data_IF_234127219345
#
_entry.id   IF_234127219345
#
_cell.length_a   1.000
_cell.length_b   1.000
_cell.length_c   1.000
_cell.angle_alpha   90.00
_cell.angle_beta   90.00
_cell.angle_gamma   90.00
#
_symmetry.space_group_name_H-M   'P 1'
#
loop_
_entity.id
_entity.type
_entity.pdbx_description
1 polymer ?
#
# COMPACT_ATOMS: atom_id res chain seq x y z
N UNK A 1 12.09 -38.47 44.35
CA UNK A 1 12.36 -37.41 44.81
C UNK A 1 13.91 -36.62 44.07
N UNK A 2 12.99 -35.87 43.61
CA UNK A 2 13.93 -34.43 42.86
C UNK A 2 13.94 -33.40 43.44
N UNK A 3 15.76 -33.34 43.29
CA UNK A 3 16.32 -32.10 44.51
C UNK A 3 15.55 -30.67 44.35
N UNK A 4 14.75 -30.12 45.21
CA UNK A 4 14.13 -29.36 45.81
C UNK A 4 15.50 -27.99 45.71
N UNK A 5 16.57 -28.55 46.13
CA UNK A 5 17.94 -27.35 46.25
C UNK A 5 18.15 -26.84 45.14
N UNK A 6 17.90 -27.85 43.82
CA UNK A 6 18.32 -27.15 42.23
C UNK A 6 17.35 -26.53 42.06
N UNK A 7 15.46 -26.05 42.08
CA UNK A 7 15.14 -25.37 41.76
C UNK A 7 14.97 -23.71 42.80
N UNK A 8 15.17 -24.39 44.15
CA UNK A 8 15.85 -22.91 44.82
C UNK A 8 17.39 -22.33 44.95
N UNK A 9 17.96 -22.90 44.18
CA UNK A 9 19.05 -21.78 43.48
C UNK A 9 19.24 -21.70 42.02
N UNK A 10 18.01 -21.69 41.02
CA UNK A 10 17.86 -21.12 39.70
C UNK A 10 16.81 -20.14 40.09
N UNK A 11 15.88 -20.40 41.31
CA UNK A 11 15.05 -18.91 41.71
C UNK A 11 15.57 -18.20 42.13
N UNK A 12 17.16 -18.00 43.10
CA UNK A 12 17.83 -17.14 43.65
C UNK A 12 18.82 -16.69 42.60
N UNK A 13 19.03 -17.50 41.31
CA UNK A 13 19.91 -16.68 40.29
C UNK A 13 18.99 -15.75 39.58
N UNK A 14 18.15 -16.32 39.33
CA UNK A 14 16.81 -15.58 38.79
C UNK A 14 16.20 -14.16 39.20
N UNK A 15 16.11 -14.53 40.85
CA UNK A 15 15.70 -13.53 41.96
C UNK A 15 16.93 -12.14 41.72
N UNK A 16 18.08 -12.55 41.72
CA UNK A 16 19.28 -11.76 41.97
C UNK A 16 19.42 -11.30 40.40
N UNK A 17 19.19 -11.96 39.14
CA UNK A 17 19.43 -11.33 38.14
C UNK A 17 18.39 -9.86 37.47
N UNK A 18 16.68 -10.38 38.36
CA UNK A 18 16.23 -9.59 38.05
C UNK A 18 16.49 -8.71 38.99
N UNK A 19 17.05 -8.64 40.38
CA UNK A 19 16.77 -7.44 41.36
C UNK A 19 18.09 -6.79 40.58
N UNK A 20 19.11 -6.92 40.19
CA UNK A 20 20.49 -6.75 39.61
C UNK A 20 19.32 -5.44 38.36
N UNK A 21 18.91 -6.31 37.42
CA UNK A 21 18.44 -5.10 36.50
C UNK A 21 17.57 -4.35 36.59
N UNK A 22 16.67 -4.66 37.57
CA UNK A 22 15.59 -3.59 38.09
C UNK A 22 16.56 -2.23 38.47
N UNK A 23 17.85 -2.32 39.44
CA UNK A 23 18.09 -1.25 39.90
C UNK A 23 19.07 -0.70 39.03
N UNK A 24 19.88 -1.01 37.58
CA UNK A 24 20.01 -0.52 36.37
C UNK A 24 18.85 0.20 36.09
N UNK A 25 18.10 -0.17 35.92
CA UNK A 25 16.94 0.55 35.36
C UNK A 25 16.23 1.79 35.97
N UNK A 26 16.85 1.57 37.03
CA UNK A 26 15.58 3.02 38.20
C UNK A 26 16.74 3.60 38.33
N UNK A 27 18.32 3.48 38.46
CA UNK A 27 18.84 4.26 38.14
C UNK A 27 19.62 4.87 36.67
N UNK A 28 19.23 3.93 35.61
CA UNK A 28 19.17 4.98 34.24
C UNK A 28 17.89 5.58 33.91
N UNK A 29 16.65 5.32 34.73
CA UNK A 29 15.27 6.27 34.52
C UNK A 29 15.69 7.22 35.79
N UNK A 30 16.31 7.17 36.56
CA UNK A 30 16.52 9.13 37.37
C UNK A 30 17.40 9.36 36.47
N UNK A 31 18.61 8.79 35.82
CA UNK A 31 19.60 9.86 35.36
C UNK A 31 18.98 10.05 34.18
N UNK A 32 17.91 9.36 33.51
CA UNK A 32 17.09 10.13 32.16
C UNK A 32 15.99 10.98 32.67
N UNK A 33 15.86 10.78 33.63
CA UNK A 33 14.29 12.14 34.32
C UNK A 33 15.24 13.16 34.08
N UNK A 34 16.67 13.03 34.64
CA UNK A 34 17.59 14.26 34.84
C UNK A 34 18.15 15.09 33.49
N UNK A 35 17.93 14.10 32.37
CA UNK A 35 18.01 14.78 31.30
C UNK A 35 16.88 15.55 30.26
N UNK A 36 17.90 16.72 30.03
CA UNK A 36 16.71 17.56 28.95
C UNK A 36 16.43 16.55 27.61
N UNK A 37 17.64 16.42 27.08
CA UNK A 37 17.50 16.00 25.75
C UNK A 37 18.27 14.41 25.82
N UNK A 38 18.29 13.82 24.87
CA UNK A 38 18.98 12.48 24.40
C UNK A 38 20.14 12.76 24.20
N UNK A 39 21.21 12.52 25.50
CA UNK A 39 22.84 12.66 24.73
C UNK A 39 23.35 11.68 23.42
N UNK A 40 23.81 13.21 22.87
CA UNK A 40 24.39 12.79 21.33
C UNK A 40 25.09 11.50 21.50
N UNK A 41 25.64 10.92 22.77
CA UNK A 41 26.32 9.65 22.79
C UNK A 41 25.90 8.48 22.46
N UNK A 42 24.11 8.15 22.75
CA UNK A 42 22.91 7.45 22.65
C UNK A 42 22.33 7.67 21.62
N UNK A 43 23.08 6.67 21.01
CA UNK A 43 22.37 6.34 19.14
C UNK A 43 20.85 6.05 19.44
N UNK A 44 19.88 6.53 18.53
CA UNK A 44 18.57 5.75 18.47
C UNK A 44 18.53 4.18 18.62
N UNK A 45 18.97 3.48 17.42
CA UNK A 45 19.33 2.46 17.80
C UNK A 45 18.95 1.83 18.95
N UNK A 46 20.25 2.30 19.78
CA UNK A 46 20.47 2.11 21.31
C UNK A 46 19.43 2.28 21.98
N UNK A 47 18.64 3.25 21.75
CA UNK A 47 17.41 3.91 22.92
C UNK A 47 16.51 2.75 22.66
N UNK A 48 16.17 2.52 21.69
CA UNK A 48 15.29 1.71 21.64
C UNK A 48 15.57 -0.01 21.96
N UNK A 49 16.90 -0.61 21.68
CA UNK A 49 17.30 -1.88 22.20
C UNK A 49 16.96 -1.89 23.84
N UNK A 50 17.11 -0.60 24.25
CA UNK A 50 17.12 -0.70 25.78
C UNK A 50 15.89 -0.41 26.50
N UNK A 51 14.81 0.34 25.73
CA UNK A 51 13.58 0.03 25.63
C UNK A 51 12.88 -1.28 25.43
N UNK A 52 13.35 -2.30 24.53
CA UNK A 52 12.81 -3.65 23.84
C UNK A 52 13.55 -4.60 25.34
N UNK A 53 14.77 -4.45 25.87
CA UNK A 53 14.96 -5.25 26.73
C UNK A 53 14.17 -4.41 28.13
N UNK A 54 13.78 -3.58 28.33
CA UNK A 54 13.52 -2.90 29.78
C UNK A 54 12.07 -3.36 29.80
N UNK A 55 11.37 -3.09 28.15
CA UNK A 55 10.06 -3.90 28.04
C UNK A 55 10.03 -5.52 28.05
N UNK A 56 11.08 -6.56 28.37
CA UNK A 56 10.89 -7.62 28.67
C UNK A 56 10.56 -8.02 30.04
N UNK A 57 10.75 -6.79 30.41
CA UNK A 57 10.94 -7.65 32.58
C UNK A 57 9.68 -6.49 32.93
N UNK A 58 8.75 -7.49 33.55
CA UNK A 58 7.44 -6.92 33.97
C UNK A 58 7.61 -5.97 35.69
N UNK A 59 9.01 -6.73 36.16
CA UNK A 59 9.29 -5.49 37.37
C UNK A 59 9.65 -4.22 37.15
N UNK A 60 9.93 -3.97 35.50
CA UNK A 60 10.40 -2.41 35.20
C UNK A 60 8.99 -1.93 35.68
N UNK A 61 7.66 -2.40 35.72
CA UNK A 61 6.48 -1.66 35.45
C UNK A 61 5.99 -1.04 36.60
N UNK A 62 6.98 -1.40 38.21
CA UNK A 62 7.44 -0.84 39.09
C UNK A 62 8.02 0.42 39.53
N UNK A 63 9.14 0.50 38.83
CA UNK A 63 9.62 1.45 38.91
C UNK A 63 9.41 2.52 38.06
N UNK A 64 8.81 2.01 36.52
CA UNK A 64 8.03 3.36 35.92
C UNK A 64 6.75 3.95 36.82
N UNK A 65 5.88 3.26 37.18
CA UNK A 65 4.63 3.78 38.13
C UNK A 65 5.37 4.71 39.36
N UNK A 66 6.74 4.68 39.83
CA UNK A 66 6.92 5.38 40.95
C UNK A 66 7.83 6.19 39.97
N UNK A 67 8.27 6.77 39.26
CA UNK A 67 9.19 7.44 38.40
C UNK A 67 8.31 8.58 37.39
N UNK A 68 7.74 8.10 36.89
CA UNK A 68 6.61 8.90 36.31
C UNK A 68 6.15 9.92 36.92
N UNK A 69 5.52 10.10 37.74
CA UNK A 69 4.85 10.86 38.98
C UNK A 69 5.92 11.89 38.89
N UNK A 70 7.20 11.85 39.58
CA UNK A 70 8.28 12.40 39.77
C UNK A 70 8.83 13.29 38.32
N UNK A 71 8.24 13.06 37.18
CA UNK A 71 8.57 13.66 36.29
C UNK A 71 8.26 14.87 35.99
N UNK A 72 9.15 15.87 35.73
CA UNK A 72 8.95 17.30 35.15
C UNK A 72 8.63 17.10 33.05
N UNK A 73 7.67 16.90 33.09
CA UNK A 73 6.71 16.79 31.43
C UNK A 73 7.45 17.85 30.62
N UNK A 74 7.26 19.48 31.39
CA UNK A 74 8.11 20.25 30.38
C UNK A 74 9.62 20.61 30.35
N UNK A 75 10.23 19.75 31.63
CA UNK A 75 11.52 19.95 31.06
C UNK A 75 12.75 18.34 31.17
N UNK A 76 11.69 17.48 30.84
CA UNK A 76 12.66 16.15 30.55
C UNK A 76 11.94 15.49 29.55
N UNK A 77 11.77 16.26 28.44
CA UNK A 77 11.14 15.23 27.18
C UNK A 77 11.43 13.78 26.81
N UNK A 78 13.17 14.05 26.86
CA UNK A 78 13.55 12.59 26.64
C UNK A 78 13.01 11.46 27.31
N UNK A 79 12.57 11.85 28.83
CA UNK A 79 12.33 10.88 29.92
C UNK A 79 10.83 10.47 29.35
N UNK A 80 10.35 11.71 29.27
CA UNK A 80 8.51 11.55 28.95
C UNK A 80 8.84 10.06 27.59
N UNK A 81 9.37 10.67 26.41
CA UNK A 81 9.21 10.15 25.49
C UNK A 81 9.53 8.54 26.23
N UNK A 82 10.87 8.57 26.37
CA UNK A 82 11.27 7.30 26.84
C UNK A 82 10.44 6.45 27.54
N UNK A 83 9.80 6.77 28.82
CA UNK A 83 8.69 6.46 29.61
C UNK A 83 7.50 5.96 28.80
N UNK A 84 7.31 7.15 27.47
CA UNK A 84 5.66 6.55 26.78
C UNK A 84 5.80 5.62 26.02
N UNK A 85 7.31 5.44 25.17
CA UNK A 85 7.24 3.74 24.80
C UNK A 85 7.34 2.56 25.45
N UNK A 86 8.25 3.03 26.87
CA UNK A 86 8.34 1.30 27.42
C UNK A 86 7.12 1.27 27.64
N UNK A 87 6.12 2.81 28.50
CA UNK A 87 4.82 1.67 28.97
C UNK A 87 4.07 1.01 27.66
N UNK A 88 3.82 1.53 26.35
CA UNK A 88 3.68 1.10 25.20
C UNK A 88 4.12 -0.26 24.71
N UNK A 89 5.45 -0.48 25.21
CA UNK A 89 6.01 -1.92 24.98
C UNK A 89 5.58 -3.29 26.06
N UNK A 90 5.39 -2.47 27.00
CA UNK A 90 4.50 -3.19 28.33
C UNK A 90 2.74 -3.79 28.06
N UNK A 91 2.46 -2.64 27.65
CA UNK A 91 0.42 -2.55 27.74
C UNK A 91 1.17 -3.81 26.73
N UNK A 92 1.62 -3.78 24.94
CA UNK A 92 1.38 -4.72 24.00
C UNK A 92 1.38 -6.24 24.73
N UNK A 93 2.33 -6.43 25.49
CA UNK A 93 2.53 -7.28 25.78
C UNK A 93 1.56 -7.95 26.89
N UNK A 94 0.77 -7.34 27.18
CA UNK A 94 0.01 -7.82 28.14
C UNK A 94 0.03 -7.48 29.47
N UNK A 95 0.66 -6.92 30.08
CA UNK A 95 1.43 -6.82 31.05
C UNK A 95 0.09 -6.00 31.75
N UNK A 96 -0.69 -6.93 32.51
CA UNK A 96 -1.57 -5.35 33.09
C UNK A 96 -0.91 -4.78 33.91
N UNK A 97 -1.43 -3.16 34.42
CA UNK A 97 -1.30 -2.61 35.67
C UNK A 97 -1.89 -2.47 36.03
N UNK A 98 -2.05 -2.81 37.78
CA UNK A 98 -3.12 -2.67 38.76
C UNK A 98 -3.08 -1.52 39.44
N UNK A 99 -2.24 -0.09 38.72
CA UNK A 99 -1.92 1.48 38.51
C UNK A 99 -2.51 2.15 37.74
N UNK A 100 -3.59 1.71 36.99
CA UNK A 100 -4.28 2.64 35.60
C UNK A 100 -4.00 3.48 36.39
N UNK A 101 -4.35 4.33 37.24
CA UNK A 101 -4.51 6.11 37.94
C UNK A 101 -2.92 6.65 37.26
N UNK A 102 -1.39 6.27 37.45
CA UNK A 102 -0.72 6.92 37.15
C UNK A 102 0.00 6.88 35.97
N UNK A 103 -0.69 5.68 35.03
CA UNK A 103 -0.28 5.98 33.83
C UNK A 103 -1.25 6.82 33.04
N UNK A 104 -2.36 7.03 33.04
CA UNK A 104 -3.43 7.41 33.16
C UNK A 104 -2.97 9.37 32.76
N UNK A 105 -2.81 9.39 34.76
CA UNK A 105 -2.10 11.01 35.23
C UNK A 105 -1.19 11.09 34.36
N UNK A 106 -0.06 10.65 33.80
CA UNK A 106 1.10 10.95 32.95
C UNK A 106 0.87 11.33 31.93
N UNK A 107 -0.01 10.09 31.29
CA UNK A 107 -0.45 10.68 29.71
C UNK A 107 -1.55 11.90 29.44
N UNK A 108 -2.10 12.13 30.59
CA UNK A 108 -2.88 13.44 30.36
C UNK A 108 -1.86 14.84 30.89
N UNK A 109 -0.53 14.57 31.89
CA UNK A 109 0.57 15.91 31.83
C UNK A 109 1.05 15.72 30.67
N UNK A 110 1.20 14.61 29.57
CA UNK A 110 2.06 14.75 28.39
C UNK A 110 1.10 15.27 27.57
N UNK A 111 -0.16 15.05 27.45
CA UNK A 111 -1.18 16.11 26.55
C UNK A 111 -1.20 17.82 26.75
N UNK A 112 -1.13 17.74 27.64
CA UNK A 112 -1.20 19.41 28.21
C UNK A 112 -0.17 19.75 28.00
N UNK A 113 1.74 19.18 27.61
CA UNK A 113 2.39 20.25 27.93
C UNK A 113 3.20 19.73 26.64
N UNK A 114 2.79 19.05 25.88
CA UNK A 114 2.96 18.76 24.33
C UNK A 114 3.33 20.08 23.71
N UNK A 115 4.08 20.37 22.46
CA UNK A 115 4.05 20.97 21.73
C UNK A 115 4.38 20.61 19.94
N UNK A 116 3.71 21.11 19.04
CA UNK A 116 3.18 21.08 17.87
C UNK A 116 4.69 20.87 17.06
N UNK A 117 6.12 21.51 17.68
CA UNK A 117 7.06 21.22 16.94
C UNK A 117 7.82 19.70 17.70
N UNK A 118 7.28 19.25 18.96
CA UNK A 118 8.04 18.13 19.95
C UNK A 118 7.39 16.64 19.04
N UNK A 119 7.83 16.67 17.32
CA UNK A 119 7.25 15.50 16.94
C UNK A 119 7.78 13.82 17.21
N UNK A 120 8.85 13.75 17.47
CA UNK A 120 9.06 13.06 19.11
C UNK A 120 8.40 12.19 19.75
N UNK A 121 8.07 13.35 20.62
CA UNK A 121 6.92 13.46 21.75
C UNK A 121 5.53 13.16 21.28
N UNK A 122 4.80 13.95 20.49
CA UNK A 122 3.95 13.67 20.09
C UNK A 122 3.55 12.32 19.05
N UNK A 123 4.59 11.75 18.70
CA UNK A 123 4.58 10.35 18.20
C UNK A 123 4.69 9.47 19.13
N UNK A 124 4.86 9.38 20.23
CA UNK A 124 4.88 8.42 21.33
C UNK A 124 3.58 8.58 21.80
N UNK A 125 3.57 9.82 22.11
CA UNK A 125 1.92 9.88 22.77
C UNK A 125 0.80 9.12 22.32
N UNK A 126 0.51 9.33 20.48
CA UNK A 126 -0.41 8.83 19.58
C UNK A 126 0.03 7.39 19.63
N UNK A 127 0.75 6.96 19.59
CA UNK A 127 1.34 5.49 19.60
C UNK A 127 1.25 4.69 21.06
N UNK A 128 1.17 5.62 21.77
CA UNK A 128 0.53 4.92 23.32
C UNK A 128 -0.73 5.01 23.24
N UNK A 129 -1.70 5.99 23.27
CA UNK A 129 -3.07 6.18 22.81
C UNK A 129 -3.42 5.20 22.22
N UNK A 130 -3.48 4.93 21.25
CA UNK A 130 -3.42 3.52 20.19
C UNK A 130 -3.86 2.46 21.10
N UNK A 131 -2.77 2.24 21.94
CA UNK A 131 -2.55 0.57 22.72
C UNK A 131 -3.64 1.07 23.96
N UNK A 132 -3.55 1.74 24.31
CA UNK A 132 -4.93 2.35 25.77
C UNK A 132 -6.39 1.60 25.11
N UNK A 133 -6.31 2.50 23.44
CA UNK A 133 -7.61 2.58 23.35
C UNK A 133 -7.77 1.04 22.54
N UNK A 134 -7.23 0.35 21.93
CA UNK A 134 -6.98 -1.43 22.43
C UNK A 134 -7.80 -2.06 22.80
N UNK A 135 -7.25 -1.46 24.13
CA UNK A 135 -7.34 -2.07 25.67
C UNK A 135 -9.05 -1.43 26.72
N UNK A 136 -9.47 -0.39 25.65
CA UNK A 136 -10.51 -0.01 26.60
C UNK A 136 -10.67 0.95 27.50
N UNK A 137 -9.27 1.76 27.70
CA UNK A 137 -8.70 2.37 28.87
C UNK A 137 -8.68 3.73 28.69
N UNK A 138 -8.99 4.29 27.18
CA UNK A 138 -8.86 5.30 26.56
C UNK A 138 -9.75 6.90 27.16
N UNK A 139 -10.92 6.49 27.16
CA UNK A 139 -12.22 7.21 27.45
C UNK A 139 -12.10 8.33 27.77
N UNK A 140 -11.21 8.44 29.11
CA UNK A 140 -10.90 9.78 29.92
C UNK A 140 -10.22 10.58 29.28
N UNK A 141 -9.60 10.60 28.03
CA UNK A 141 -8.56 11.51 27.23
C UNK A 141 -8.87 11.72 25.84
N UNK A 142 -10.15 10.97 25.51
CA UNK A 142 -10.69 10.78 24.04
C UNK A 142 -10.73 12.21 23.22
N UNK A 143 -11.50 12.82 24.20
CA UNK A 143 -11.61 14.46 23.69
C UNK A 143 -10.19 15.33 23.53
N UNK A 144 -9.58 15.44 24.55
CA UNK A 144 -8.23 16.59 24.47
C UNK A 144 -7.08 15.22 23.22
N UNK A 145 -7.16 13.86 23.08
CA UNK A 145 -6.58 13.33 22.16
C UNK A 145 -7.09 13.96 21.02
N UNK A 146 -8.14 13.74 20.78
CA UNK A 146 -9.27 13.98 19.29
C UNK A 146 -8.40 15.06 18.91
N UNK A 147 -8.85 16.08 19.57
CA UNK A 147 -8.39 17.63 19.37
C UNK A 147 -7.13 18.23 19.13
N UNK A 148 -5.86 17.11 19.65
CA UNK A 148 -4.37 17.24 19.50
C UNK A 148 -4.78 16.49 17.98
N UNK A 149 -5.19 15.21 17.54
CA UNK A 149 -4.94 14.54 16.50
C UNK A 149 -5.30 15.13 15.25
N UNK A 150 -6.72 16.03 15.59
CA UNK A 150 -7.09 17.13 14.71
C UNK A 150 -5.95 18.23 14.21
N UNK A 151 -5.46 18.98 15.82
CA UNK A 151 -4.54 19.67 15.23
C UNK A 151 -3.38 19.33 14.47
N UNK A 152 -2.79 18.13 14.64
CA UNK A 152 -1.22 17.22 14.36
C UNK A 152 -2.05 17.37 12.96
N UNK A 153 -2.82 16.48 12.68
CA UNK A 153 -3.17 16.40 10.79
C UNK A 153 -3.15 18.00 10.64
N UNK A 154 -4.20 19.10 10.96
CA UNK A 154 -4.06 20.73 10.08
C UNK A 154 -2.93 21.05 10.03
N UNK A 155 -1.74 20.57 11.23
CA UNK A 155 -0.64 21.45 10.70
C UNK A 155 0.11 21.30 9.37
N UNK A 156 0.22 22.07 8.86
CA UNK A 156 1.72 22.39 7.76
C UNK A 156 3.26 21.97 8.44
N UNK A 157 3.77 21.34 7.83
CA UNK A 157 4.96 20.85 8.17
C UNK A 157 5.24 19.85 9.07
N UNK A 158 4.12 19.28 9.80
CA UNK A 158 3.80 18.05 10.42
C UNK A 158 4.59 16.73 9.53
N UNK A 159 5.47 16.13 10.52
CA UNK A 159 6.81 14.95 9.96
C UNK A 159 5.57 13.60 9.63
N UNK A 160 5.96 13.10 8.75
CA UNK A 160 4.81 11.88 8.59
C UNK A 160 4.95 11.05 9.47
N UNK A 161 5.84 10.93 10.19
CA UNK A 161 5.94 9.80 10.83
C UNK A 161 4.68 10.00 12.41
N UNK A 162 4.78 11.56 12.52
CA UNK A 162 3.35 11.88 13.81
C UNK A 162 2.17 11.63 12.87
N UNK A 163 2.48 12.20 11.65
CA UNK A 163 0.45 11.83 10.75
C UNK A 163 0.51 10.35 10.81
N UNK A 164 1.21 9.70 10.91
CA UNK A 164 0.57 8.31 10.17
C UNK A 164 0.17 7.63 12.25
N UNK A 165 0.95 8.03 13.04
CA UNK A 165 0.43 7.81 14.35
C UNK A 165 -0.77 8.34 14.50
N UNK A 166 -0.82 9.73 14.48
CA UNK A 166 -2.19 10.11 14.81
C UNK A 166 -3.41 9.29 13.78
N UNK A 167 -3.05 8.99 12.74
CA UNK A 167 -4.25 8.00 11.69
C UNK A 167 -4.38 6.72 12.29
N UNK A 168 -3.37 6.05 12.82
CA UNK A 168 -3.61 4.56 13.42
C UNK A 168 -4.41 4.99 14.68
N UNK A 169 -4.16 5.95 15.15
CA UNK A 169 -5.37 6.69 16.85
C UNK A 169 -6.56 6.77 16.13
N UNK A 170 -6.90 7.37 15.39
CA UNK A 170 -8.45 7.96 14.31
C UNK A 170 -8.49 7.21 13.94
N UNK A 171 -8.21 6.01 13.30
CA UNK A 171 -8.76 4.49 12.66
C UNK A 171 -8.83 3.70 13.50
N UNK A 172 -8.41 3.72 14.75
CA UNK A 172 -9.43 3.03 15.91
C UNK A 172 -10.13 3.20 16.77
N UNK A 173 -10.45 4.48 16.96
CA UNK A 173 -11.55 5.43 17.45
C UNK A 173 -12.47 5.21 16.37
N UNK A 174 -12.51 5.15 15.23
CA UNK A 174 -13.94 5.05 13.88
C UNK A 174 -14.64 3.71 14.49
N UNK A 175 -12.98 2.75 13.82
CA UNK A 175 -13.79 1.20 14.35
C UNK A 175 -14.23 1.12 15.33
N UNK A 176 -14.74 1.45 16.60
CA UNK A 176 -15.10 1.63 17.69
C UNK A 176 -16.36 2.66 17.34
N UNK A 177 -17.10 1.48 17.52
CA UNK A 177 -18.60 2.54 16.88
C UNK A 177 -19.15 3.15 18.16
N UNK A 178 -18.55 3.22 19.58
CA UNK A 178 -19.28 3.82 20.42
C UNK A 178 -18.43 5.30 20.86
N UNK A 179 -18.14 5.95 19.75
CA UNK A 179 -16.90 7.34 19.97
C UNK A 179 -18.18 8.06 19.50
N UNK A 180 -18.79 8.98 20.84
CA UNK A 180 -19.40 10.02 20.57
C UNK A 180 -18.41 11.46 19.77
N UNK A 181 -17.22 11.17 18.87
CA UNK A 181 -16.64 12.33 18.32
C UNK A 181 -17.29 12.50 17.00
N UNK A 182 -17.16 14.43 16.80
CA UNK A 182 -17.17 15.00 15.58
C UNK A 182 -16.00 14.69 14.49
N UNK A 183 -16.73 13.57 13.39
CA UNK A 183 -15.60 13.36 12.81
C UNK A 183 -15.63 14.71 11.53
N UNK A 184 -16.52 15.47 11.48
CA UNK A 184 -16.83 16.88 10.63
C UNK A 184 -14.85 17.32 10.42
N UNK A 185 -14.41 17.61 11.69
CA UNK A 185 -12.69 18.09 10.99
C UNK A 185 -12.21 17.18 10.96
N UNK A 186 -12.39 16.30 10.69
CA UNK A 186 -11.07 14.92 9.63
C UNK A 186 -11.53 14.92 8.77
N UNK A 187 -12.77 14.64 7.69
CA UNK A 187 -13.68 15.14 6.81
C UNK A 187 -12.85 16.02 6.44
N UNK A 188 -12.60 17.10 7.15
CA UNK A 188 -12.52 18.77 6.57
C UNK A 188 -11.06 18.63 6.06
N UNK A 189 -10.19 17.96 6.81
CA UNK A 189 -8.68 17.29 6.41
C UNK A 189 -8.30 17.06 5.41
N UNK A 190 -9.33 15.67 5.41
CA UNK A 190 -9.36 14.80 4.08
C UNK A 190 -9.33 15.47 2.62
N UNK A 191 -10.56 16.73 2.97
CA UNK A 191 -10.67 17.61 1.61
C UNK A 191 -10.10 18.81 1.38
N UNK A 192 -8.56 18.94 2.61
CA UNK A 192 -7.51 19.89 2.42
C UNK A 192 -6.79 20.01 1.16
N UNK A 193 -6.25 18.70 0.22
CA UNK A 193 -6.05 18.72 -1.13
C UNK A 193 -4.60 18.61 -1.00
N UNK A 194 -3.67 18.52 0.44
CA UNK A 194 -2.38 19.11 0.68
C UNK A 194 -2.35 17.12 0.32
N UNK A 195 -0.84 16.60 -0.07
CA UNK A 195 0.04 15.60 -0.66
C UNK A 195 0.33 14.72 0.58
N UNK A 196 0.55 16.15 1.91
CA UNK A 196 0.84 15.21 3.04
C UNK A 196 -0.36 14.53 3.91
N UNK A 197 -1.53 14.50 3.36
CA UNK A 197 -2.56 13.75 4.05
C UNK A 197 -3.40 12.48 3.19
N UNK A 198 -2.56 12.09 2.67
CA UNK A 198 -3.18 10.83 1.82
C UNK A 198 -3.31 9.26 3.05
N UNK A 199 -2.56 9.43 4.11
CA UNK A 199 -2.46 8.73 5.08
C UNK A 199 -4.00 8.64 5.75
N UNK A 200 -4.51 9.59 5.83
CA UNK A 200 -6.01 9.97 6.44
C UNK A 200 -6.97 8.98 5.23
N UNK A 201 -6.49 9.19 3.63
CA UNK A 201 -7.23 7.83 2.93
C UNK A 201 -7.98 6.87 3.29
N UNK A 202 -6.41 6.11 4.24
CA UNK A 202 -6.55 4.44 5.04
C UNK A 202 -7.87 4.90 5.95
N UNK A 203 -8.51 5.53 6.46
CA UNK A 203 -9.05 5.79 7.79
C UNK A 203 -10.43 5.62 6.68
N UNK A 204 -10.65 6.24 5.84
CA UNK A 204 -12.32 6.26 5.23
C UNK A 204 -12.54 5.22 4.14
N UNK A 205 -11.11 5.06 3.78
CA UNK A 205 -11.75 3.78 3.05
C UNK A 205 -12.61 2.32 2.87
N UNK A 206 -12.52 2.15 4.60
CA UNK A 206 -13.53 1.04 5.37
C UNK A 206 -14.82 1.96 5.73
N UNK A 207 -14.74 3.40 6.07
CA UNK A 207 -15.60 3.73 6.20
C UNK A 207 -16.38 4.85 5.53
N UNK A 208 -16.53 4.66 4.26
CA UNK A 208 -16.92 5.78 3.11
C UNK A 208 -18.31 6.16 3.10
N UNK A 209 -19.10 5.61 4.06
CA UNK A 209 -20.57 6.12 4.29
C UNK A 209 -20.44 7.33 5.20
N UNK A 210 -19.57 8.03 6.27
CA UNK A 210 -18.80 8.98 6.88
C UNK A 210 -18.55 10.47 6.22
N UNK A 211 -17.95 10.08 5.19
CA UNK A 211 -18.22 11.14 3.90
C UNK A 211 -19.25 11.14 2.93
N UNK A 212 -19.60 12.73 3.52
CA UNK A 212 -20.64 13.23 2.93
C UNK A 212 -20.67 13.40 1.28
N UNK A 213 -22.07 13.62 0.77
CA UNK A 213 -21.80 14.26 -1.18
C UNK A 213 -20.89 15.15 -1.26
N UNK A 214 -20.92 16.47 -0.09
CA UNK A 214 -20.64 17.49 -0.63
C UNK A 214 -18.98 17.57 -0.40
N UNK A 215 -18.65 16.75 0.69
CA UNK A 215 -17.44 16.28 0.94
C UNK A 215 -16.56 15.76 -0.46
N UNK A 216 -17.46 14.41 -0.15
CA UNK A 216 -16.94 13.94 -1.74
C UNK A 216 -16.85 14.53 -3.01
N UNK A 217 -17.52 15.48 -3.11
CA UNK A 217 -17.70 16.09 -4.22
C UNK A 217 -16.11 17.18 -4.07
N UNK A 218 -15.55 17.85 -2.88
CA UNK A 218 -14.64 18.51 -2.86
C UNK A 218 -13.35 18.32 -3.24
N UNK A 219 -13.13 16.54 -2.47
CA UNK A 219 -12.51 15.61 -2.78
C UNK A 219 -12.28 15.36 -3.49
N UNK A 220 -12.77 14.67 -4.52
CA UNK A 220 -12.69 14.41 -5.94
C UNK A 220 -12.21 15.38 -7.06
N UNK A 221 -12.87 16.63 -7.00
CA UNK A 221 -12.30 17.76 -7.27
C UNK A 221 -10.99 18.39 -7.16
N UNK A 222 -10.39 17.99 -5.96
CA UNK A 222 -8.98 18.17 -5.49
C UNK A 222 -8.09 17.09 -6.42
N UNK A 223 -8.82 15.95 -6.55
CA UNK A 223 -7.95 14.46 -7.50
C UNK A 223 -7.51 15.48 -8.65
N UNK A 224 -7.93 16.18 -8.95
CA UNK A 224 -7.98 16.74 -10.77
C UNK A 224 -6.58 17.48 -10.75
N UNK A 225 -6.21 18.20 -9.34
CA UNK A 225 -5.12 18.91 -9.40
C UNK A 225 -3.99 18.08 -8.80
N UNK A 226 -4.07 16.60 -8.28
CA UNK A 226 -3.09 16.53 -7.33
C UNK A 226 -2.00 15.65 -8.52
N UNK A 227 -0.84 15.40 -7.86
CA UNK A 227 0.30 15.06 -8.79
C UNK A 227 1.06 13.61 -8.02
N UNK A 228 0.69 13.58 -6.53
CA UNK A 228 1.47 12.41 -6.04
C UNK A 228 0.00 12.10 -5.33
N UNK A 229 0.29 10.83 -4.93
CA UNK A 229 -0.97 9.73 -4.42
C UNK A 229 -0.04 8.42 -3.76
N UNK A 230 -0.98 8.01 -2.82
CA UNK A 230 -0.82 6.78 -2.89
C UNK A 230 -1.86 5.80 -2.99
N UNK A 231 -2.00 4.34 -2.64
CA UNK A 231 -2.99 3.33 -3.12
C UNK A 231 -4.18 3.52 -2.43
N UNK A 232 -4.46 3.89 -1.19
CA UNK A 232 -5.24 3.85 -0.35
C UNK A 232 -6.19 5.45 -0.52
N UNK A 233 -5.70 6.25 -1.16
CA UNK A 233 -6.24 7.35 -1.98
C UNK A 233 -6.79 7.29 -2.92
N UNK A 234 -6.12 6.35 -3.95
CA UNK A 234 -6.81 5.98 -5.10
C UNK A 234 -7.96 5.10 -5.03
N UNK A 235 -8.10 4.04 -3.99
CA UNK A 235 -9.03 3.60 -3.51
C UNK A 235 -10.27 4.08 -3.06
N UNK A 236 -10.11 4.99 -1.75
CA UNK A 236 -10.90 5.81 -1.52
C UNK A 236 -11.76 6.39 -2.77
N UNK A 237 -10.96 7.52 -3.91
CA UNK A 237 -11.63 8.09 -4.57
C UNK A 237 -12.23 6.93 -5.79
N UNK A 238 -12.42 6.08 -6.14
CA UNK A 238 -12.82 4.92 -6.50
C UNK A 238 -13.88 4.47 -5.82
N UNK A 239 -14.29 3.93 -4.32
CA UNK A 239 -15.39 4.19 -3.48
C UNK A 239 -16.69 5.18 -3.85
N UNK A 240 -15.57 6.47 -3.83
CA UNK A 240 -16.53 7.63 -3.92
C UNK A 240 -17.22 7.74 -4.95
N UNK A 241 -16.46 7.49 -6.56
CA UNK A 241 -16.97 7.91 -7.71
C UNK A 241 -17.94 6.49 -7.71
N UNK A 242 -17.84 5.57 -7.26
CA UNK A 242 -18.82 4.39 -7.19
C UNK A 242 -20.30 4.90 -6.35
N UNK A 243 -19.91 5.12 -4.89
CA UNK A 243 -21.46 5.57 -4.38
C UNK A 243 -22.08 6.78 -5.21
N UNK A 244 -21.08 7.98 -5.56
CA UNK A 244 -21.80 9.17 -5.96
C UNK A 244 -22.00 9.23 -7.67
N UNK A 245 -22.79 8.75 -8.07
CA UNK A 245 -23.18 8.47 -9.68
C UNK A 245 -22.87 10.20 -10.73
N UNK A 246 -23.08 11.09 -9.67
CA UNK A 246 -23.31 12.55 -10.09
C UNK A 246 -21.73 12.84 -10.59
N UNK A 247 -20.73 12.03 -9.58
CA UNK A 247 -19.08 12.27 -9.71
C UNK A 247 -18.30 11.51 -11.02
N UNK A 248 -19.41 10.79 -11.59
CA UNK A 248 -18.43 10.04 -12.41
C UNK A 248 -17.91 10.90 -13.70
N UNK A 249 -18.69 11.76 -14.03
CA UNK A 249 -18.45 13.26 -15.14
C UNK A 249 -16.94 13.63 -14.85
N UNK A 250 -16.69 13.22 -13.60
CA UNK A 250 -15.44 14.31 -12.85
C UNK A 250 -14.37 12.93 -13.32
N UNK A 251 -14.39 11.60 -13.25
CA UNK A 251 -13.56 10.43 -13.40
C UNK A 251 -13.11 10.76 -14.96
N UNK A 252 -14.31 10.74 -15.27
CA UNK A 252 -14.49 10.75 -17.18
C UNK A 252 -13.86 12.41 -18.09
N UNK A 253 -13.67 13.14 -16.97
CA UNK A 253 -13.03 14.46 -17.19
C UNK A 253 -11.56 14.44 -17.76
N UNK A 254 -11.25 15.39 -19.22
CA UNK A 254 -10.28 15.70 -19.36
C UNK A 254 -8.98 16.75 -18.60
N UNK A 255 -9.93 16.98 -17.45
CA UNK A 255 -9.16 18.26 -16.24
C UNK A 255 -8.25 17.38 -15.31
N UNK A 256 -7.97 16.15 -15.48
CA UNK A 256 -6.83 15.68 -14.73
C UNK A 256 -5.34 16.17 -15.03
N UNK A 257 -4.59 16.87 -14.09
CA UNK A 257 -3.29 16.47 -14.06
C UNK A 257 -2.35 15.89 -14.39
N UNK A 258 -2.92 14.86 -13.58
CA UNK A 258 -2.51 13.23 -13.06
C UNK A 258 -3.13 12.02 -14.20
N UNK A 259 -2.93 11.88 -15.19
CA UNK A 259 -3.35 10.29 -15.95
C UNK A 259 -3.08 9.40 -15.40
N UNK A 260 -2.21 8.90 -15.24
CA UNK A 260 -1.44 8.06 -13.73
C UNK A 260 -2.63 7.79 -12.82
N UNK A 261 -3.23 8.79 -12.09
CA UNK A 261 -4.22 9.11 -11.17
C UNK A 261 -5.11 8.66 -11.66
N UNK A 262 -5.86 9.17 -12.35
CA UNK A 262 -6.63 8.90 -13.14
C UNK A 262 -7.08 7.41 -13.79
N UNK A 263 -6.25 6.56 -14.08
CA UNK A 263 -6.29 5.15 -14.87
C UNK A 263 -6.33 4.47 -13.58
N UNK A 264 -5.57 4.77 -12.32
CA UNK A 264 -5.57 3.83 -11.30
C UNK A 264 -7.06 3.75 -10.52
N UNK A 265 -7.36 5.09 -10.61
CA UNK A 265 -8.84 4.96 -9.94
C UNK A 265 -9.87 4.44 -10.65
N UNK A 266 -9.62 5.23 -12.20
CA UNK A 266 -10.63 3.68 -13.19
C UNK A 266 -10.52 2.18 -13.29
N UNK A 267 -9.33 1.69 -13.05
CA UNK A 267 -9.04 0.80 -12.77
C UNK A 267 -9.44 -0.27 -11.57
N UNK A 268 -9.46 0.55 -9.92
CA UNK A 268 -9.73 -0.19 -8.90
C UNK A 268 -11.40 0.28 -8.93
N UNK A 269 -11.87 0.74 -9.83
CA UNK A 269 -13.72 1.49 -10.34
C UNK A 269 -14.19 -0.52 -10.60
N UNK A 270 -13.21 -0.55 -11.81
CA UNK A 270 -13.96 -1.62 -12.60
C UNK A 270 -13.32 -2.73 -11.46
N UNK A 271 -12.14 -2.58 -10.84
CA UNK A 271 -12.05 -4.35 -9.95
C UNK A 271 -13.55 -4.03 -8.58
N UNK A 272 -13.49 -2.89 -8.56
CA UNK A 272 -15.26 -3.07 -7.80
C UNK A 272 -16.31 -3.08 -8.67
N UNK A 273 -16.23 -3.45 -9.67
CA UNK A 273 -17.36 -3.91 -10.49
C UNK A 273 -18.45 -3.09 -10.96
N UNK A 274 -17.97 -1.62 -11.30
CA UNK A 274 -18.15 -0.48 -12.38
C UNK A 274 -17.84 -0.86 -13.74
N UNK A 275 -18.01 -2.23 -14.29
CA UNK A 275 -17.67 -2.22 -14.81
C UNK A 275 -18.18 -1.43 -16.66
N UNK A 276 -18.84 -0.50 -16.47
CA UNK A 276 -19.62 0.39 -17.17
C UNK A 276 -18.95 1.56 -17.48
N UNK A 277 -18.18 1.92 -16.85
CA UNK A 277 -17.16 2.70 -16.96
C UNK A 277 -16.12 2.38 -18.10
N UNK A 278 -15.74 0.97 -18.39
CA UNK A 278 -14.94 0.84 -19.25
C UNK A 278 -14.87 1.29 -20.47
N UNK A 279 -16.47 1.47 -21.21
CA UNK A 279 -16.74 1.99 -22.81
C UNK A 279 -15.63 3.60 -22.60
N UNK A 280 -15.93 4.62 -21.23
CA UNK A 280 -15.38 5.66 -21.66
C UNK A 280 -13.57 5.38 -21.31
N UNK A 281 -13.52 4.61 -20.95
CA UNK A 281 -11.67 4.07 -20.39
C UNK A 281 -11.42 4.24 -21.76
N UNK A 282 -11.74 3.28 -23.10
CA UNK A 282 -11.14 3.22 -24.16
C UNK A 282 -11.23 4.43 -25.26
N UNK A 283 -12.10 5.52 -24.71
CA UNK A 283 -11.51 6.60 -25.70
C UNK A 283 -10.52 7.51 -25.21
N UNK A 284 -9.89 7.11 -24.24
CA UNK A 284 -8.98 8.14 -23.61
C UNK A 284 -8.07 7.34 -24.38
N UNK A 285 -7.11 8.70 -25.00
CA UNK A 285 -5.82 8.66 -25.92
C UNK A 285 -4.49 7.93 -25.27
N UNK A 286 -4.47 8.04 -23.89
CA UNK A 286 -3.44 7.76 -23.41
C UNK A 286 -3.39 5.94 -22.64
N UNK A 287 -4.57 5.48 -22.64
CA UNK A 287 -4.87 4.11 -22.49
C UNK A 287 -4.16 3.00 -23.00
N UNK A 288 -3.33 2.70 -21.98
CA UNK A 288 -2.08 1.60 -22.29
C UNK A 288 -3.00 0.43 -22.28
N UNK A 289 -2.18 -0.95 -23.20
CA UNK A 289 -2.68 -2.63 -23.09
C UNK A 289 -2.76 -2.83 -21.71
N UNK A 290 -1.98 -2.19 -20.65
CA UNK A 290 -1.90 -3.14 -19.52
C UNK A 290 -2.64 -2.65 -18.38
N UNK A 291 -3.42 -1.01 -18.93
CA UNK A 291 -4.56 -0.41 -18.22
C UNK A 291 -5.67 -1.26 -18.56
N UNK A 292 -5.73 -1.84 -19.47
CA UNK A 292 -6.72 -2.60 -20.22
C UNK A 292 -6.56 -3.80 -19.68
N UNK A 293 -5.63 -4.72 -19.41
CA UNK A 293 -5.58 -6.18 -18.79
C UNK A 293 -5.86 -5.82 -17.30
N UNK A 294 -5.76 -5.19 -16.82
CA UNK A 294 -5.77 -5.06 -15.00
C UNK A 294 -7.27 -5.55 -14.86
N UNK A 295 -8.04 -4.64 -16.04
CA UNK A 295 -9.63 -4.51 -15.76
C UNK A 295 -10.22 -6.05 -16.71
N UNK A 296 -9.62 -6.60 -17.31
CA UNK A 296 -10.35 -8.00 -18.38
C UNK A 296 -10.96 -8.90 -17.07
N UNK A 297 -10.31 -9.33 -15.80
CA UNK A 297 -10.94 -10.40 -15.34
C UNK A 297 -11.94 -9.62 -14.59
N UNK A 298 -12.31 -8.89 -14.43
CA UNK A 298 -13.37 -8.33 -13.96
C UNK A 298 -14.88 -8.00 -14.76
N UNK A 299 -14.46 -8.08 -15.64
CA UNK A 299 -15.70 -7.92 -17.21
C UNK A 299 -16.32 -9.25 -17.43
N UNK A 300 -17.93 -8.99 -18.03
CA UNK A 300 -18.53 -10.46 -18.52
C UNK A 300 -17.53 -10.61 -19.75
N UNK A 301 -17.74 -12.45 -19.71
CA UNK A 301 -17.53 -12.98 -20.87
C UNK A 301 -17.60 -11.74 -22.45
N UNK A 302 -19.01 -11.46 -22.44
CA UNK A 302 -19.66 -10.80 -23.66
C UNK A 302 -18.80 -9.26 -23.58
N UNK A 303 -18.78 -8.28 -22.32
CA UNK A 303 -18.04 -6.91 -22.70
C UNK A 303 -16.08 -7.64 -23.09
N UNK A 304 -15.72 -8.30 -22.38
CA UNK A 304 -14.73 -9.10 -22.81
C UNK A 304 -13.78 -9.40 -24.41
N UNK A 305 -15.44 -10.11 -25.03
CA UNK A 305 -15.18 -10.05 -26.45
C UNK A 305 -15.17 -9.14 -27.39
N UNK A 306 -16.51 -8.45 -26.81
CA UNK A 306 -16.32 -7.09 -27.51
C UNK A 306 -15.30 -6.12 -27.34
N UNK A 307 -15.17 -5.95 -26.56
CA UNK A 307 -13.23 -4.90 -26.34
C UNK A 307 -11.87 -6.08 -26.37
N UNK A 308 -12.23 -7.17 -26.69
CA UNK A 308 -10.77 -7.88 -27.73
C UNK A 308 -10.99 -6.98 -29.12
N UNK A 309 -12.59 -7.22 -29.69
CA UNK A 309 -12.94 -7.04 -31.26
C UNK A 309 -11.93 -5.41 -31.76
N UNK A 310 -11.99 -4.36 -30.37
CA UNK A 310 -11.73 -3.16 -30.68
C UNK A 310 -10.30 -3.07 -30.39
N UNK A 311 -9.19 -3.50 -29.52
CA UNK A 311 -8.25 -3.98 -29.05
C UNK A 311 -7.24 -4.71 -29.91
N UNK A 312 -7.65 -5.63 -30.76
CA UNK A 312 -6.73 -6.36 -31.41
C UNK A 312 -6.10 -5.90 -32.86
N UNK A 313 -6.83 -4.32 -33.44
CA UNK A 313 -6.25 -3.80 -34.09
C UNK A 313 -5.14 -2.78 -33.89
N UNK A 314 -5.40 -2.46 -32.79
CA UNK A 314 -4.19 -1.25 -31.92
C UNK A 314 -3.13 -2.16 -31.28
N UNK A 315 -2.89 -3.52 -31.49
CA UNK A 315 -1.67 -4.10 -31.15
C UNK A 315 -0.41 -3.73 -31.54
N UNK A 316 -0.39 -3.44 -33.03
CA UNK A 316 1.29 -3.06 -33.33
C UNK A 316 1.58 -1.29 -32.87
N UNK A 317 0.53 -0.65 -32.34
CA UNK A 317 0.76 0.79 -31.29
C UNK A 317 1.84 0.90 -30.70
N UNK A 318 2.85 0.73 -30.57
CA UNK A 318 4.25 0.86 -29.64
C UNK A 318 3.80 1.54 -28.13
N UNK A 319 3.15 2.92 -28.51
CA UNK A 319 2.99 4.04 -27.45
C UNK A 319 1.69 3.36 -26.10
N UNK A 320 0.54 2.54 -27.39
CA UNK A 320 -0.54 2.28 -26.44
C UNK A 320 -0.16 0.50 -25.95
N UNK A 321 0.58 0.06 -26.43
CA UNK A 321 0.97 -1.72 -26.38
C UNK A 321 1.68 -1.70 -25.89
N UNK A 322 2.79 -1.65 -25.14
CA UNK A 322 4.34 -1.63 -24.72
C UNK A 322 4.10 -3.40 -25.32
N UNK A 323 5.58 -4.11 -25.27
CA UNK A 323 5.55 -5.39 -25.64
C UNK A 323 5.43 -6.30 -24.39
N UNK A 324 5.81 -5.83 -23.42
CA UNK A 324 5.25 -6.66 -22.25
C UNK A 324 4.09 -7.14 -22.25
N UNK A 325 3.32 -5.41 -22.38
CA UNK A 325 1.97 -5.91 -21.93
C UNK A 325 1.36 -7.00 -23.36
N UNK A 326 1.31 -6.71 -24.35
CA UNK A 326 1.02 -7.62 -25.58
C UNK A 326 1.74 -8.91 -24.98
N UNK A 327 2.82 -9.38 -24.72
CA UNK A 327 3.17 -10.71 -24.29
C UNK A 327 2.56 -11.12 -22.99
N UNK A 328 2.33 -10.50 -22.04
CA UNK A 328 0.73 -10.01 -21.06
C UNK A 328 -0.49 -10.85 -21.75
N UNK A 329 -0.83 -10.23 -22.94
CA UNK A 329 -2.24 -10.07 -23.42
C UNK A 329 -2.26 -11.28 -24.19
N UNK A 330 -1.34 -11.76 -25.08
CA UNK A 330 -1.28 -13.42 -25.72
C UNK A 330 -1.03 -14.39 -24.73
N UNK A 331 -0.80 -13.76 -23.21
CA UNK A 331 -0.76 -15.00 -22.51
C UNK A 331 -2.11 -15.21 -21.49
N UNK A 332 -3.09 -14.44 -21.76
CA UNK A 332 -4.10 -14.37 -20.89
C UNK A 332 -5.20 -15.49 -20.70
N UNK A 333 -5.89 -16.09 -19.89
CA UNK A 333 -6.83 -17.21 -20.37
C UNK A 333 -8.11 -17.13 -21.02
N UNK A 334 -8.41 -15.86 -21.40
CA UNK A 334 -9.88 -15.17 -22.09
C UNK A 334 -9.55 -15.11 -23.25
N UNK A 335 -8.62 -15.34 -24.39
CA UNK A 335 -7.45 -15.48 -25.43
C UNK A 335 -8.27 -16.83 -26.00
N UNK A 336 -8.92 -16.77 -26.82
CA UNK A 336 -9.35 -18.60 -27.53
C UNK A 336 -8.66 -18.38 -28.53
N UNK A 337 -8.52 -20.22 -29.41
CA UNK A 337 -7.44 -20.14 -30.30
C UNK A 337 -8.59 -19.35 -31.86
N UNK A 338 -9.73 -19.03 -31.65
CA UNK A 338 -10.71 -18.15 -32.85
C UNK A 338 -10.04 -16.92 -32.85
N UNK A 339 -9.62 -16.45 -31.87
CA UNK A 339 -8.84 -15.26 -31.83
C UNK A 339 -7.56 -14.98 -32.61
N UNK A 340 -7.09 -16.07 -32.01
CA UNK A 340 -5.81 -15.98 -32.97
C UNK A 340 -5.20 -15.60 -34.49
N UNK A 341 -6.20 -15.90 -35.01
CA UNK A 341 -6.50 -15.30 -36.55
C UNK A 341 -6.11 -13.52 -37.14
N UNK A 342 -7.08 -12.99 -36.07
CA UNK A 342 -7.58 -11.99 -36.32
C UNK A 342 -5.79 -10.99 -35.41
N UNK A 343 -5.70 -11.50 -34.50
CA UNK A 343 -4.45 -11.22 -33.37
C UNK A 343 -3.19 -11.59 -34.36
N UNK A 344 -2.73 -12.49 -35.15
CA UNK A 344 -1.64 -12.74 -35.96
C UNK A 344 -1.80 -11.71 -36.70
N UNK A 345 -3.11 -11.64 -37.84
CA UNK A 345 -2.81 -10.69 -38.95
C UNK A 345 -2.41 -9.20 -38.55
N UNK A 346 -3.07 -8.84 -37.55
CA UNK A 346 -2.91 -7.41 -36.59
C UNK A 346 -1.36 -7.08 -36.51
N UNK A 347 -0.38 -8.48 -36.04
CA UNK A 347 0.74 -8.14 -35.62
C UNK A 347 1.93 -8.36 -36.19
N UNK A 348 1.24 -8.74 -37.96
CA UNK A 348 2.33 -9.20 -38.93
C UNK A 348 4.11 -8.09 -38.86
N UNK A 349 3.18 -6.95 -38.57
CA UNK A 349 4.59 -5.78 -38.75
C UNK A 349 5.18 -5.77 -37.52
N UNK A 350 4.75 -6.07 -36.50
CA UNK A 350 5.41 -6.10 -35.17
C UNK A 350 6.10 -7.30 -35.02
N UNK A 351 5.99 -8.52 -35.55
CA UNK A 351 6.79 -9.52 -35.76
C UNK A 351 8.25 -9.44 -36.42
N UNK A 352 8.14 -8.35 -37.07
CA UNK A 352 9.66 -7.86 -37.83
C UNK A 352 10.50 -7.72 -36.79
N UNK A 353 10.35 -6.55 -35.57
CA UNK A 353 10.78 -5.87 -34.39
C UNK A 353 10.65 -6.81 -33.51
N UNK A 354 10.03 -7.80 -33.01
CA UNK A 354 9.46 -8.78 -31.67
C UNK A 354 9.62 -10.02 -32.28
N UNK A 355 9.77 -10.87 -33.03
CA UNK A 355 9.87 -12.42 -33.42
C UNK A 355 9.42 -13.17 -31.94
N UNK A 356 9.66 -13.30 -31.10
CA UNK A 356 9.19 -13.91 -29.53
C UNK A 356 7.84 -13.70 -29.36
N UNK A 357 7.29 -12.52 -30.21
CA UNK A 357 5.53 -13.09 -30.14
C UNK A 357 5.15 -14.05 -31.07
N UNK A 358 5.52 -14.09 -32.13
CA UNK A 358 5.30 -15.10 -32.71
C UNK A 358 5.18 -16.20 -31.84
N UNK A 359 6.92 -16.83 -31.74
CA UNK A 359 7.31 -17.42 -30.52
C UNK A 359 5.70 -18.15 -29.63
N UNK A 360 5.51 -16.89 -28.83
CA UNK A 360 4.89 -17.33 -27.85
C UNK A 360 2.91 -17.19 -28.40
N UNK A 361 2.48 -17.07 -29.62
CA UNK A 361 1.68 -17.83 -30.31
C UNK A 361 1.53 -18.96 -30.51
N UNK A 362 2.61 -19.70 -30.98
CA UNK A 362 2.45 -20.92 -31.50
C UNK A 362 2.79 -21.78 -30.67
N UNK A 363 3.22 -21.27 -29.04
CA UNK A 363 3.49 -22.15 -28.22
C UNK A 363 2.34 -22.64 -27.28
N UNK A 364 1.10 -21.64 -27.59
CA UNK A 364 0.07 -21.51 -26.92
C UNK A 364 -1.59 -22.56 -27.45
N UNK A 365 -1.43 -22.58 -28.57
CA UNK A 365 -2.14 -23.21 -29.54
C UNK A 365 -1.54 -24.18 -30.75
N UNK A 366 -1.02 -25.56 -30.26
CA UNK A 366 -0.33 -26.37 -31.40
C UNK A 366 -0.99 -26.63 -32.16
N UNK A 367 -2.30 -26.52 -32.44
CA UNK A 367 -3.29 -27.01 -33.50
C UNK A 367 -3.49 -25.64 -34.55
N UNK A 368 -3.23 -24.52 -33.97
CA UNK A 368 -3.26 -23.28 -34.96
C UNK A 368 -2.11 -22.75 -34.98
N UNK A 369 -0.66 -23.92 -34.66
CA UNK A 369 0.56 -23.43 -35.03
C UNK A 369 0.64 -24.45 -36.33
N UNK A 370 0.21 -25.59 -36.48
CA UNK A 370 -0.03 -26.29 -37.80
C UNK A 370 -0.64 -25.71 -38.88
N UNK A 371 -1.92 -25.14 -38.66
CA UNK A 371 -2.64 -24.01 -39.76
C UNK A 371 -1.91 -23.43 -40.48
N UNK A 372 -1.15 -22.05 -39.65
CA UNK A 372 -0.16 -21.24 -39.77
C UNK A 372 0.74 -21.38 -40.49
N UNK A 373 1.48 -22.20 -40.18
CA UNK A 373 2.87 -23.21 -40.50
C UNK A 373 3.24 -22.69 -41.75
N UNK A 374 2.37 -22.69 -42.92
CA UNK A 374 2.76 -22.05 -44.38
C UNK A 374 2.59 -20.62 -44.67
N UNK A 375 1.54 -20.36 -43.94
CA UNK A 375 1.73 -18.83 -43.82
C UNK A 375 2.80 -18.17 -43.13
N UNK A 376 3.50 -18.73 -42.26
CA UNK A 376 4.59 -17.93 -41.49
C UNK A 376 5.86 -18.22 -42.39
N UNK A 377 5.71 -19.14 -42.72
CA UNK A 377 7.02 -20.20 -44.12
C UNK A 377 6.66 -18.58 -45.43
N UNK A 378 5.56 -18.34 -45.58
CA UNK A 378 5.42 -17.32 -46.94
C UNK A 378 5.82 -16.28 -46.28
N UNK A 379 5.60 -15.71 -45.69
CA UNK A 379 5.85 -14.62 -44.99
C UNK A 379 6.94 -14.19 -44.63
N UNK A 380 8.29 -15.41 -44.11
CA UNK A 380 9.72 -15.13 -43.67
C UNK A 380 10.38 -15.47 -45.21
N UNK A 381 9.85 -16.07 -46.30
CA UNK A 381 10.02 -16.23 -47.40
C UNK A 381 10.20 -15.08 -48.15
N UNK A 382 9.27 -14.29 -48.04
CA UNK A 382 9.34 -13.17 -49.52
C UNK A 382 9.97 -12.29 -48.54
N UNK A 383 10.52 -11.57 -47.40
CA UNK A 383 11.33 -11.07 -46.92
C UNK A 383 12.87 -11.00 -46.79
N UNK A 384 13.54 -12.18 -47.12
CA UNK A 384 15.13 -12.54 -47.77
C UNK A 384 14.79 -11.47 -48.65
N UNK A 385 14.41 -11.43 -49.30
CA UNK A 385 14.51 -10.22 -50.43
C UNK A 385 14.62 -8.89 -50.19
N UNK A 386 14.09 -8.55 -48.85
CA UNK A 386 14.00 -7.73 -48.38
C UNK A 386 15.71 -6.20 -48.21
N UNK A 387 15.89 -5.50 -48.80
CA UNK A 387 16.99 -4.52 -48.43
C UNK A 387 17.23 -4.33 -47.29
N UNK A 388 16.44 -4.34 -46.36
CA UNK A 388 16.38 -4.52 -44.45
C UNK A 388 16.97 -5.26 -44.18
N UNK A 389 18.30 -5.66 -43.29
CA UNK A 389 18.93 -6.66 -42.83
C UNK A 389 18.27 -6.81 -41.69
N UNK A 390 17.98 -6.05 -40.61
CA UNK A 390 17.28 -6.50 -39.55
C UNK A 390 15.90 -7.27 -39.76
N UNK A 391 15.16 -6.84 -40.93
CA UNK A 391 13.86 -7.80 -41.51
C UNK A 391 14.60 -9.22 -42.29
N UNK A 392 15.54 -9.20 -42.63
CA UNK A 392 16.15 -10.91 -42.78
C UNK A 392 16.61 -11.81 -41.81
N UNK A 393 17.17 -10.52 -41.07
CA UNK A 393 17.04 -11.56 -39.52
C UNK A 393 16.20 -12.04 -38.80
N UNK A 394 15.36 -10.89 -38.89
CA UNK A 394 14.11 -11.52 -38.08
C UNK A 394 13.17 -12.82 -38.99
N UNK A 395 13.26 -12.72 -40.21
CA UNK A 395 12.57 -13.81 -41.04
C UNK A 395 13.27 -14.77 -40.85
N UNK A 396 14.50 -15.55 -40.38
CA UNK A 396 15.38 -16.29 -39.73
C UNK A 396 14.74 -16.86 -38.39
N UNK A 397 14.18 -16.01 -37.56
CA UNK A 397 14.38 -16.20 -36.34
C UNK A 397 12.47 -16.28 -36.21
N UNK A 398 11.78 -15.85 -36.91
CA UNK A 398 10.38 -16.12 -37.62
C UNK A 398 10.47 -18.27 -37.59
N UNK A 399 11.42 -18.47 -38.80
CA UNK A 399 11.32 -19.15 -39.01
C UNK A 399 11.54 -20.49 -37.76
N UNK A 400 12.76 -20.34 -37.23
CA UNK A 400 13.07 -20.72 -35.89
C UNK A 400 11.83 -21.04 -35.00
N UNK A 401 10.93 -20.70 -35.05
CA UNK A 401 9.81 -20.53 -33.96
C UNK A 401 8.57 -21.55 -34.26
N UNK A 402 9.00 -21.67 -35.66
CA UNK A 402 7.65 -23.11 -36.24
C UNK A 402 8.02 -24.08 -35.19
N UNK A 403 6.92 -24.75 -34.92
CA UNK A 403 7.18 -26.65 -34.35
C UNK A 403 8.34 -26.75 -35.27
N UNK A 404 8.97 -28.09 -34.02
CA UNK A 404 9.92 -28.80 -35.17
C UNK A 404 8.94 -29.98 -35.21
N UNK A 405 7.58 -29.43 -36.36
CA UNK A 405 7.28 -31.24 -36.75
C UNK A 405 8.08 -31.73 -37.19
N UNK A 406 8.10 -32.86 -36.93
CA UNK A 406 8.85 -33.84 -37.29
C UNK A 406 8.60 -34.01 -38.76
N UNK A 407 9.40 -34.11 -39.47
CA UNK A 407 8.92 -34.78 -41.28
C UNK A 407 8.18 -35.60 -40.89
N UNK A 408 7.38 -36.16 -40.48
CA UNK A 408 6.61 -37.65 -40.05
C UNK A 408 5.21 -37.35 -41.27
N UNK A 409 5.89 -37.29 -42.16
CA UNK A 409 5.55 -38.05 -43.76
C UNK A 409 6.89 -38.12 -44.40
N UNK A 410 7.17 -39.72 -44.57
CA UNK A 410 8.38 -40.33 -44.99
C UNK A 410 8.23 -40.34 -46.94
N UNK A 411 8.30 -39.19 -47.15
CA UNK A 411 8.49 -38.82 -48.39
C UNK A 411 10.33 -38.23 -48.45
N UNK A 412 11.35 -38.36 -48.20
CA UNK A 412 12.40 -38.05 -48.79
C UNK A 412 12.12 -36.98 -49.97
N UNK A 413 12.09 -35.75 -49.68
CA UNK A 413 12.89 -34.66 -50.36
C UNK A 413 14.56 -35.38 -51.33
N UNK A 414 14.80 -35.97 -52.20
CA UNK A 414 15.65 -36.25 -52.67
C UNK A 414 16.06 -34.91 -53.01
N UNK A 415 17.18 -34.76 -52.92
CA UNK A 415 18.21 -33.52 -53.82
C UNK A 415 18.13 -33.34 -54.82
N UNK A 416 17.47 -32.46 -55.39
CA UNK A 416 17.78 -32.29 -57.17
C UNK A 416 19.01 -30.92 -56.76
#
# INVERSE_FOLDING_TARGET
MVDSEALGEQERKNGSSVIVGNMYMEKFLIKVASMGDCPPSLDRLMVEQMIDLAGADSSNLKVISETVPKLNVHSSKFACIFCLKLLRKLLRRGIGFDRKENVTSFLHRCLKAVRMEDFSFLCAIFQLLSVLEGQGIADEFQTDAWNLAISCLKTDGMTIFVKKATCEYCKLLIEKKDCNLDFAPLVSVLCSGDDSFDCISEIFVAHPEMISEAAAEIFCSNALKKRSFTHSYVELLAVLFEKNVRLIDLVTSKKWISQRLKLNVLRCMVSNGCSGIMKDLLQERNLTLGDLLACFKYLSEKEQTSYLVEWIPKLNDLVICPKEDVVAFLQSPWIDEKKYDDIFDSLLERFWKSPDLLRIMLQRYGNWALKKQQSVINLASSSFSSPDWERRDAAIELLRCLPKVAFRDGKRLKRA
#
